data_IF_963747364683
#
_entry.id   IF_963747364683
#
_cell.length_a   1.000
_cell.length_b   1.000
_cell.length_c   1.000
_cell.angle_alpha   90.00
_cell.angle_beta   90.00
_cell.angle_gamma   90.00
#
_symmetry.space_group_name_H-M   'P 1'
#
loop_
_entity.id
_entity.type
_entity.pdbx_description
1 polymer ?
#
# COMPACT_ATOMS: atom_id res chain seq x y z
N UNK A 1 45.29 -38.16 -14.48
CA UNK A 1 45.34 -36.96 -14.92
C UNK A 1 46.43 -36.67 -13.63
N UNK A 2 47.80 -36.85 -14.07
CA UNK A 2 48.57 -36.02 -12.91
C UNK A 2 49.02 -34.26 -13.28
N UNK A 3 48.20 -33.14 -12.00
CA UNK A 3 48.43 -32.15 -12.74
C UNK A 3 50.14 -31.77 -12.81
N UNK A 4 50.19 -30.83 -13.25
CA UNK A 4 51.71 -30.23 -13.32
C UNK A 4 52.43 -30.18 -11.74
N UNK A 5 53.19 -30.91 -11.20
CA UNK A 5 53.42 -30.87 -10.11
C UNK A 5 54.61 -29.79 -10.09
N UNK A 6 55.12 -29.18 -10.87
CA UNK A 6 56.14 -28.44 -10.74
C UNK A 6 55.60 -26.59 -10.34
N UNK A 7 54.39 -26.48 -10.85
CA UNK A 7 53.71 -25.64 -10.94
C UNK A 7 52.74 -25.60 -9.64
N UNK A 8 52.56 -26.49 -8.77
CA UNK A 8 52.47 -26.51 -7.58
C UNK A 8 53.57 -26.25 -6.83
N UNK A 9 54.83 -27.01 -6.99
CA UNK A 9 55.72 -26.38 -5.55
C UNK A 9 56.23 -25.21 -5.99
N UNK A 10 56.19 -24.62 -7.20
CA UNK A 10 56.76 -23.09 -7.54
C UNK A 10 55.39 -22.39 -6.83
N UNK A 11 54.16 -22.53 -6.70
CA UNK A 11 53.17 -21.74 -6.26
C UNK A 11 53.53 -21.70 -4.67
N UNK A 12 53.43 -22.76 -3.99
CA UNK A 12 53.68 -23.42 -2.62
C UNK A 12 55.23 -22.50 -2.07
N UNK A 13 56.12 -22.73 -2.45
CA UNK A 13 57.23 -21.32 -2.66
C UNK A 13 56.93 -20.30 -2.40
N UNK A 14 56.29 -19.87 -3.31
CA UNK A 14 56.09 -18.20 -3.54
C UNK A 14 54.98 -17.50 -2.65
N UNK A 15 54.10 -18.76 -1.82
CA UNK A 15 53.07 -18.64 -0.54
C UNK A 15 53.96 -18.06 0.72
N UNK A 16 54.49 -19.67 0.55
CA UNK A 16 55.42 -19.57 1.96
C UNK A 16 56.68 -18.25 1.94
N UNK A 17 56.94 -18.01 0.83
CA UNK A 17 58.07 -16.70 0.85
C UNK A 17 57.13 -15.34 1.03
N UNK A 18 55.92 -15.31 0.85
CA UNK A 18 54.72 -14.23 1.00
C UNK A 18 54.44 -13.94 2.60
N UNK A 19 54.02 -15.36 2.96
CA UNK A 19 53.70 -15.58 4.51
C UNK A 19 54.53 -15.37 5.52
N UNK A 20 56.11 -15.81 4.68
CA UNK A 20 56.86 -14.86 6.00
C UNK A 20 57.18 -14.01 6.31
N UNK A 21 57.09 -12.84 4.83
CA UNK A 21 56.98 -11.24 4.61
C UNK A 21 56.27 -10.80 5.07
N UNK A 22 54.54 -11.15 4.82
CA UNK A 22 53.74 -10.54 5.90
C UNK A 22 52.76 -11.45 5.99
N UNK A 23 52.26 -12.16 7.26
CA UNK A 23 51.26 -12.99 7.58
C UNK A 23 49.63 -12.33 7.17
N UNK A 24 49.59 -11.10 7.04
CA UNK A 24 48.52 -10.61 6.44
C UNK A 24 48.03 -9.83 5.45
N UNK A 25 48.66 -11.01 4.36
CA UNK A 25 48.85 -10.89 2.72
C UNK A 25 47.34 -11.69 2.47
N UNK A 26 46.84 -12.47 3.04
CA UNK A 26 46.08 -13.29 2.75
C UNK A 26 44.57 -12.93 3.74
N UNK A 27 45.03 -11.89 4.31
CA UNK A 27 43.31 -11.64 4.78
C UNK A 27 42.80 -10.42 4.30
N UNK A 28 42.46 -10.92 3.89
CA UNK A 28 41.22 -10.31 2.56
C UNK A 28 40.09 -9.50 3.06
N UNK A 29 39.67 -11.17 4.27
CA UNK A 29 37.86 -10.96 4.15
C UNK A 29 38.00 -9.79 5.65
N UNK A 30 39.31 -10.33 7.02
CA UNK A 30 39.13 -9.20 7.71
C UNK A 30 39.32 -8.00 7.61
N UNK A 31 39.87 -7.35 6.34
CA UNK A 31 39.88 -5.96 5.94
C UNK A 31 38.66 -5.43 5.18
N UNK A 32 37.89 -6.37 4.60
CA UNK A 32 37.05 -6.04 3.94
C UNK A 32 35.45 -5.46 4.31
N UNK A 33 35.50 -5.74 5.74
CA UNK A 33 34.29 -5.60 6.43
C UNK A 33 34.91 -3.96 7.13
N UNK A 34 35.84 -3.51 7.16
CA UNK A 34 36.45 -2.20 7.21
C UNK A 34 36.37 -1.24 6.35
N UNK A 35 36.66 -2.14 4.79
CA UNK A 35 36.62 -1.11 3.59
C UNK A 35 35.20 -0.31 3.25
N UNK A 36 34.10 -1.66 3.75
CA UNK A 36 32.29 -0.97 3.52
C UNK A 36 32.30 0.25 4.56
N UNK A 37 32.01 1.34 3.45
CA UNK A 37 31.60 2.55 3.78
C UNK A 37 30.65 2.01 4.95
N UNK A 38 30.64 3.27 6.32
CA UNK A 38 29.89 2.41 7.94
C UNK A 38 28.81 3.35 6.83
N UNK A 39 27.58 2.68 6.68
CA UNK A 39 26.36 2.65 6.11
C UNK A 39 25.72 3.88 7.34
N UNK A 40 25.77 5.13 7.85
CA UNK A 40 25.39 6.28 8.41
C UNK A 40 23.72 5.95 8.07
N UNK A 41 23.12 4.91 8.89
CA UNK A 41 21.72 5.17 8.71
C UNK A 41 20.93 6.63 8.35
N UNK A 42 20.51 6.71 7.38
CA UNK A 42 20.48 7.69 6.91
C UNK A 42 18.50 7.71 7.00
N UNK A 43 18.22 9.28 7.52
CA UNK A 43 16.57 9.12 7.49
C UNK A 43 15.77 8.19 7.06
N UNK A 44 16.31 8.02 5.54
CA UNK A 44 15.31 7.29 4.71
C UNK A 44 15.47 6.07 5.09
N UNK A 45 16.44 5.13 5.96
CA UNK A 45 16.50 3.79 6.30
C UNK A 45 15.71 3.31 7.51
N UNK A 46 15.58 5.02 8.30
CA UNK A 46 14.39 4.67 9.02
C UNK A 46 12.76 4.69 8.57
N UNK A 47 12.58 5.26 7.49
CA UNK A 47 11.59 5.51 7.37
C UNK A 47 11.06 4.31 6.10
N UNK A 48 11.87 2.85 5.84
CA UNK A 48 11.89 1.80 5.40
C UNK A 48 10.98 0.87 6.33
N UNK A 49 10.14 1.37 7.56
CA UNK A 49 9.15 0.92 7.99
C UNK A 49 7.92 0.57 7.17
N UNK A 50 7.15 -0.71 7.02
CA UNK A 50 6.15 -0.45 5.98
C UNK A 50 5.41 0.43 6.28
N UNK A 51 4.81 1.31 5.58
CA UNK A 51 3.92 2.18 5.48
C UNK A 51 2.80 2.47 6.02
N UNK A 52 2.03 1.33 6.37
CA UNK A 52 1.13 0.94 6.90
C UNK A 52 0.80 0.00 8.46
N UNK A 53 2.68 -0.16 8.80
CA UNK A 53 2.56 -1.43 9.62
C UNK A 53 1.96 -0.52 11.19
N UNK A 54 2.44 0.60 11.39
CA UNK A 54 1.96 1.61 12.43
C UNK A 54 0.28 1.20 12.63
N UNK A 55 -0.23 1.22 11.39
CA UNK A 55 -1.95 1.81 11.47
C UNK A 55 -2.08 0.03 12.05
N UNK A 56 -1.93 -0.83 11.28
CA UNK A 56 -1.88 -2.28 11.59
C UNK A 56 -2.06 -2.52 13.62
N UNK A 57 -0.78 -2.29 13.71
CA UNK A 57 -0.46 -2.54 15.14
C UNK A 57 -1.33 -1.59 15.84
N UNK A 58 -1.98 0.14 15.70
CA UNK A 58 -2.68 0.66 16.40
C UNK A 58 -4.29 0.00 16.08
N UNK A 59 -4.46 -0.44 14.97
CA UNK A 59 -5.88 -0.83 14.81
C UNK A 59 -5.68 -2.25 15.60
N UNK A 60 -4.73 -2.97 15.73
CA UNK A 60 -4.50 -4.41 16.80
C UNK A 60 -5.17 -3.47 18.03
N UNK A 61 -4.45 -2.85 19.02
CA UNK A 61 -4.06 -2.76 20.10
C UNK A 61 -5.83 -1.60 20.30
N UNK A 62 -6.20 -0.93 19.60
CA UNK A 62 -7.98 -0.63 19.49
C UNK A 62 -8.63 -2.27 19.86
N UNK A 63 -8.85 -2.90 19.29
CA UNK A 63 -9.61 -4.15 18.71
C UNK A 63 -9.39 -4.61 20.59
N UNK A 64 -8.01 -4.62 20.85
CA UNK A 64 -7.78 -5.13 22.34
C UNK A 64 -8.70 -4.72 23.42
N UNK A 65 -8.50 -3.42 23.38
CA UNK A 65 -9.24 -2.59 24.31
C UNK A 65 -11.11 -2.83 24.16
N UNK A 66 -11.54 -2.71 23.03
CA UNK A 66 -12.24 -2.57 22.67
C UNK A 66 -13.03 -4.08 23.04
N UNK A 67 -12.37 -5.18 22.94
CA UNK A 67 -12.62 -6.81 23.37
C UNK A 67 -12.67 -6.55 24.90
N UNK A 68 -11.92 -5.87 25.79
CA UNK A 68 -11.78 -5.84 27.60
C UNK A 68 -12.89 -5.37 27.76
N UNK A 69 -13.15 -3.67 27.39
CA UNK A 69 -14.56 -3.27 27.21
C UNK A 69 -16.42 -4.17 27.29
N UNK A 70 -15.99 -5.12 26.65
CA UNK A 70 -16.73 -5.26 25.42
C UNK A 70 -17.00 -6.87 26.97
N UNK A 71 -16.12 -7.46 27.54
CA UNK A 71 -15.90 -8.09 28.16
C UNK A 71 -16.84 -7.49 29.55
N UNK A 72 -16.11 -6.51 30.03
CA UNK A 72 -16.47 -5.50 31.28
C UNK A 72 -18.20 -5.31 31.26
N UNK A 73 -18.53 -5.05 30.45
CA UNK A 73 -20.14 -4.54 29.72
C UNK A 73 -21.16 -5.87 30.04
N UNK A 74 -20.17 -7.04 29.65
CA UNK A 74 -20.63 -8.54 29.56
C UNK A 74 -20.98 -8.86 30.68
N UNK A 75 -19.53 -8.62 31.66
CA UNK A 75 -20.20 -9.13 33.26
C UNK A 75 -20.68 -8.29 33.85
N UNK A 76 -21.09 -6.88 33.42
CA UNK A 76 -22.05 -6.17 33.93
C UNK A 76 -23.32 -6.10 33.99
N UNK A 77 -23.40 -6.78 32.50
CA UNK A 77 -25.17 -7.26 32.43
C UNK A 77 -25.56 -8.63 32.84
N UNK A 78 -24.56 -9.33 33.49
CA UNK A 78 -24.81 -10.52 33.77
C UNK A 78 -25.25 -10.49 35.24
N UNK A 79 -24.08 -9.69 36.06
CA UNK A 79 -24.19 -9.27 37.62
C UNK A 79 -25.64 -8.33 37.75
N UNK A 80 -26.39 -7.49 36.72
CA UNK A 80 -27.29 -6.89 36.43
C UNK A 80 -28.81 -7.67 36.63
N UNK A 81 -28.55 -8.82 35.72
CA UNK A 81 -29.54 -9.98 35.33
C UNK A 81 -29.70 -10.95 36.78
N UNK A 82 -28.06 -11.12 37.34
CA UNK A 82 -27.93 -12.03 38.56
C UNK A 82 -28.23 -11.03 39.78
N UNK A 83 -28.42 -9.94 39.80
CA UNK A 83 -28.64 -8.83 41.01
C UNK A 83 -30.00 -8.88 41.49
N UNK A 84 -31.19 -9.63 41.21
CA UNK A 84 -32.15 -10.00 42.54
C UNK A 84 -31.70 -11.19 42.97
N UNK A 85 -30.72 -12.02 42.45
CA UNK A 85 -30.38 -13.02 43.40
C UNK A 85 -29.29 -12.79 44.30
N UNK A 86 -28.32 -11.58 44.22
CA UNK A 86 -27.75 -12.03 45.32
C UNK A 86 -27.21 -10.74 45.60
N UNK A 87 -28.81 -9.63 45.73
CA UNK A 87 -28.83 -8.77 46.30
C UNK A 87 -28.46 -8.35 47.73
N UNK A 88 -28.22 -9.18 48.25
CA UNK A 88 -28.21 -10.00 49.89
C UNK A 88 -26.02 -10.07 50.43
N UNK A 89 -25.76 -10.24 49.37
CA UNK A 89 -24.30 -10.38 48.98
C UNK A 89 -23.39 -9.23 49.04
N UNK A 90 -22.55 -9.11 50.17
CA UNK A 90 -21.56 -7.74 49.89
C UNK A 90 -20.79 -7.83 48.32
N UNK A 91 -20.85 -7.05 47.52
CA UNK A 91 -20.21 -6.20 45.98
C UNK A 91 -18.57 -6.45 46.47
N UNK A 92 -17.61 -7.15 46.47
CA UNK A 92 -15.90 -7.23 46.25
C UNK A 92 -15.56 -6.65 44.87
N UNK A 93 -15.03 -5.63 45.00
CA UNK A 93 -14.03 -5.27 43.94
C UNK A 93 -12.65 -5.20 44.28
N UNK A 94 -11.71 -5.76 43.65
CA UNK A 94 -9.87 -5.60 44.00
C UNK A 94 -9.89 -4.30 43.47
N UNK A 95 -8.83 -3.49 44.40
CA UNK A 95 -8.15 -2.31 43.78
C UNK A 95 -7.88 -2.23 42.09
N UNK A 96 -6.91 -3.48 41.91
CA UNK A 96 -6.72 -3.44 40.84
C UNK A 96 -7.82 -3.17 39.05
N UNK A 97 -8.92 -3.51 39.83
CA UNK A 97 -10.08 -3.76 38.97
C UNK A 97 -11.26 -2.62 38.87
N UNK A 98 -10.70 -1.53 40.02
CA UNK A 98 -11.40 -0.23 40.02
C UNK A 98 -10.56 0.71 39.36
N UNK A 99 -9.03 0.41 39.25
CA UNK A 99 -7.92 1.21 38.47
C UNK A 99 -8.39 1.20 36.93
N UNK A 100 -8.51 -0.42 36.56
CA UNK A 100 -8.79 -0.93 35.42
C UNK A 100 -10.00 -0.21 34.49
N UNK A 101 -11.09 -0.09 35.61
CA UNK A 101 -12.51 0.83 35.32
C UNK A 101 -12.05 1.91 35.12
N UNK A 102 -11.56 2.76 36.09
CA UNK A 102 -11.42 4.30 35.97
C UNK A 102 -10.33 4.54 34.68
N UNK A 103 -9.36 3.83 34.06
CA UNK A 103 -8.37 3.73 32.77
C UNK A 103 -9.31 3.67 31.99
N UNK A 104 -9.98 2.77 31.96
CA UNK A 104 -11.28 2.74 30.44
C UNK A 104 -12.07 3.74 30.22
N UNK A 105 -12.56 4.31 31.65
CA UNK A 105 -13.73 5.57 31.58
C UNK A 105 -12.96 6.69 30.92
N UNK A 106 -11.82 6.84 31.06
CA UNK A 106 -10.57 8.00 30.96
C UNK A 106 -10.56 8.09 29.70
N UNK A 107 -10.40 7.00 29.23
CA UNK A 107 -9.78 6.63 27.71
C UNK A 107 -11.33 6.90 26.44
N UNK A 108 -11.99 6.14 27.58
CA UNK A 108 -13.64 6.49 26.67
C UNK A 108 -14.29 7.87 26.61
N UNK A 109 -13.80 8.67 27.46
CA UNK A 109 -14.10 9.82 27.34
C UNK A 109 -13.51 10.56 26.74
N UNK A 110 -11.80 10.33 26.29
CA UNK A 110 -10.96 11.15 25.67
C UNK A 110 -11.05 10.50 24.49
N UNK A 111 -11.35 9.65 23.72
CA UNK A 111 -12.40 9.13 22.56
C UNK A 111 -13.41 9.79 22.20
N UNK A 112 -14.40 9.62 23.00
CA UNK A 112 -15.40 10.93 22.79
C UNK A 112 -15.49 12.20 22.72
N UNK A 113 -14.45 12.44 22.95
CA UNK A 113 -14.29 13.88 23.14
C UNK A 113 -13.06 13.91 21.52
N UNK A 114 -12.68 13.07 21.26
CA UNK A 114 -12.09 13.34 20.03
C UNK A 114 -13.09 12.88 19.23
N UNK A 115 -14.09 11.83 18.93
CA UNK A 115 -15.24 12.06 18.44
C UNK A 115 -16.10 13.14 18.05
N UNK A 116 -15.85 14.05 19.02
CA UNK A 116 -16.78 15.06 19.35
C UNK A 116 -16.46 16.45 18.25
N UNK A 117 -14.96 16.22 18.21
CA UNK A 117 -13.98 17.26 17.26
C UNK A 117 -13.94 17.05 16.07
N UNK A 118 -13.74 16.00 15.75
CA UNK A 118 -14.31 14.96 14.50
C UNK A 118 -15.16 15.07 13.78
N UNK A 119 -16.44 15.15 14.73
CA UNK A 119 -17.90 15.27 14.37
C UNK A 119 -17.94 16.59 13.72
N UNK A 120 -17.45 17.42 14.82
CA UNK A 120 -17.83 19.09 14.44
C UNK A 120 -16.49 19.47 13.27
N UNK A 121 -15.65 18.26 12.82
CA UNK A 121 -14.94 18.93 11.59
C UNK A 121 -15.28 18.74 10.29
N UNK A 122 -15.75 17.26 10.72
CA UNK A 122 -16.64 16.50 9.31
C UNK A 122 -18.43 16.75 9.36
N UNK A 123 -19.03 18.05 10.01
CA UNK A 123 -20.31 18.35 9.92
C UNK A 123 -19.58 19.86 8.95
N UNK A 124 -18.60 19.77 7.73
CA UNK A 124 -18.35 20.92 7.08
C UNK A 124 -19.22 20.14 5.67
N UNK A 125 -19.56 19.29 5.57
CA UNK A 125 -20.49 19.13 5.21
C UNK A 125 -20.54 18.19 3.67
N UNK A 126 -20.00 16.90 3.72
CA UNK A 126 -19.42 15.50 2.67
C UNK A 126 -18.69 16.00 1.47
N UNK A 127 -19.58 15.26 0.55
CA UNK A 127 -18.61 15.14 -0.56
C UNK A 127 -18.90 16.80 -1.19
N UNK A 128 -19.29 17.98 -1.26
CA UNK A 128 -20.19 18.74 -1.67
C UNK A 128 -18.66 20.00 -1.16
N UNK A 129 -18.68 20.01 0.08
CA UNK A 129 -18.01 20.61 0.79
C UNK A 129 -16.72 20.47 0.60
N UNK A 130 -16.07 19.05 0.20
CA UNK A 130 -15.11 18.65 -0.37
C UNK A 130 -14.70 19.50 -1.50
N UNK A 131 -15.46 19.69 -2.71
CA UNK A 131 -15.16 19.81 -3.88
C UNK A 131 -15.44 21.40 -3.24
N UNK A 132 -15.98 22.55 -2.57
CA UNK A 132 -15.87 23.37 -2.21
C UNK A 132 -14.86 24.49 -1.22
N UNK A 133 -13.88 23.26 -0.80
CA UNK A 133 -12.46 23.07 -0.10
C UNK A 133 -11.71 23.48 -0.95
N UNK A 134 -11.55 22.67 -2.39
CA UNK A 134 -10.72 22.29 -3.47
C UNK A 134 -10.51 23.32 -4.05
N UNK A 135 -11.97 23.74 -4.69
CA UNK A 135 -12.13 25.36 -5.19
C UNK A 135 -11.63 26.39 -4.69
N UNK A 136 -11.73 26.62 -3.58
CA UNK A 136 -11.85 27.31 -2.74
C UNK A 136 -10.29 27.39 -2.35
N UNK A 137 -9.11 26.42 -2.65
CA UNK A 137 -8.18 26.40 -2.34
C UNK A 137 -7.03 26.43 -4.08
N UNK A 138 -7.85 26.39 -4.81
CA UNK A 138 -7.48 26.83 -5.96
C UNK A 138 -7.72 28.28 -6.35
N UNK A 139 -8.37 28.54 -5.94
CA UNK A 139 -8.55 29.97 -5.95
C UNK A 139 -7.71 30.66 -5.17
N UNK A 140 -7.42 30.22 -4.24
CA UNK A 140 -6.48 30.72 -3.13
C UNK A 140 -4.66 30.81 -3.73
N UNK A 141 -4.91 29.92 -4.14
CA UNK A 141 -3.22 29.37 -5.03
C UNK A 141 -3.65 30.23 -6.25
N UNK A 142 -4.44 30.85 -7.30
CA UNK A 142 -4.39 31.76 -8.09
C UNK A 142 -4.05 33.30 -7.24
N UNK A 143 -4.71 33.35 -6.63
CA UNK A 143 -4.60 34.82 -6.15
C UNK A 143 -3.63 35.01 -5.40
N UNK A 144 -2.37 33.82 -4.85
CA UNK A 144 -1.39 33.97 -4.61
C UNK A 144 -0.22 33.86 -5.38
N UNK A 145 -0.46 33.47 -6.88
CA UNK A 145 0.41 33.46 -7.96
C UNK A 145 -0.15 34.60 -8.53
N UNK A 146 -1.41 35.41 -8.20
CA UNK A 146 -1.45 36.66 -9.10
C UNK A 146 -0.43 37.87 -8.44
N UNK A 147 -0.81 38.00 -7.08
CA UNK A 147 -0.20 38.65 -5.79
C UNK A 147 1.35 38.66 -6.31
N UNK A 148 2.00 37.58 -6.34
CA UNK A 148 3.27 37.23 -6.45
C UNK A 148 3.99 38.08 -7.83
N UNK A 149 3.07 37.72 -9.05
CA UNK A 149 3.01 38.01 -10.12
C UNK A 149 3.13 39.56 -10.25
N UNK A 150 2.10 40.47 -9.39
CA UNK A 150 2.22 41.71 -9.25
C UNK A 150 3.19 42.35 -8.33
N UNK A 151 3.39 41.63 -7.10
CA UNK A 151 4.53 42.07 -6.40
C UNK A 151 6.41 42.30 -6.77
N UNK A 152 6.07 40.85 -8.55
CA UNK A 152 7.09 41.03 -9.29
C UNK A 152 7.22 42.50 -9.83
N UNK A 153 6.28 42.69 -10.79
CA UNK A 153 5.95 43.77 -11.30
C UNK A 153 5.89 45.15 -10.92
N UNK A 154 5.65 45.41 -9.16
CA UNK A 154 6.10 46.19 -8.86
C UNK A 154 7.23 46.92 -8.01
N UNK A 155 8.08 45.52 -7.84
CA UNK A 155 9.32 45.51 -7.29
C UNK A 155 10.53 45.82 -8.12
N UNK A 156 10.64 45.28 -9.33
CA UNK A 156 10.70 45.08 -10.32
C UNK A 156 12.13 44.01 -10.15
N UNK A 157 12.04 43.32 -11.17
CA UNK A 157 12.82 41.30 -10.61
C UNK A 157 14.26 42.34 -10.23
N UNK A 158 14.39 40.97 -9.04
CA UNK A 158 15.98 41.32 -8.33
C UNK A 158 16.79 40.14 -9.80
N UNK A 159 17.80 41.33 -10.03
CA UNK A 159 18.77 40.31 -10.56
C UNK A 159 19.97 39.62 -9.88
N UNK A 160 19.23 37.98 -10.38
CA UNK A 160 19.73 37.14 -9.75
C UNK A 160 20.15 37.06 -11.39
N UNK A 161 22.05 37.16 -11.50
CA UNK A 161 22.67 36.23 -13.08
C UNK A 161 22.44 35.12 -12.63
N UNK A 162 21.97 34.42 -13.79
CA UNK A 162 22.47 32.95 -14.02
C UNK A 162 21.79 32.99 -15.45
N UNK A 163 23.13 32.40 -16.42
CA UNK A 163 22.53 32.05 -17.63
C UNK A 163 21.75 31.32 -18.05
N UNK A 164 20.63 31.30 -18.76
CA UNK A 164 20.33 30.24 -19.85
C UNK A 164 19.80 30.99 -20.73
N UNK A 165 19.89 30.95 -22.54
CA UNK A 165 19.83 31.68 -23.80
C UNK A 165 17.95 31.26 -23.85
N UNK A 166 17.16 32.18 -23.59
CA UNK A 166 15.65 32.36 -24.31
C UNK A 166 15.70 33.64 -24.66
N UNK A 167 16.37 33.71 -26.12
CA UNK A 167 15.90 34.62 -27.17
C UNK A 167 14.11 34.56 -27.08
N UNK A 168 14.10 36.01 -26.87
CA UNK A 168 12.62 37.01 -27.17
C UNK A 168 12.24 36.70 -28.13
N UNK A 169 11.63 35.62 -28.94
CA UNK A 169 10.97 35.69 -29.88
C UNK A 169 10.23 36.92 -30.69
N UNK A 170 10.59 38.26 -30.95
CA UNK A 170 9.92 39.05 -31.60
C UNK A 170 9.30 38.47 -32.84
N UNK A 171 7.95 38.43 -32.99
CA UNK A 171 7.10 37.66 -34.08
C UNK A 171 7.72 38.18 -35.10
N UNK A 172 8.64 37.58 -35.74
CA UNK A 172 8.73 37.69 -37.09
C UNK A 172 7.48 37.54 -38.08
N UNK A 173 6.49 37.83 -39.06
CA UNK A 173 6.02 38.28 -39.77
C UNK A 173 5.61 37.02 -41.12
N UNK A 174 4.71 36.10 -41.22
CA UNK A 174 4.93 35.00 -42.27
C UNK A 174 5.79 35.80 -43.40
N UNK A 175 5.57 36.91 -44.09
CA UNK A 175 6.29 37.19 -44.83
C UNK A 175 7.84 37.11 -45.14
N UNK A 176 8.62 37.63 -44.04
CA UNK A 176 9.74 37.73 -43.19
C UNK A 176 10.42 36.47 -43.35
N UNK A 177 9.82 35.29 -42.83
CA UNK A 177 10.18 33.86 -42.67
C UNK A 177 9.90 33.27 -43.86
N UNK A 178 9.30 33.98 -44.86
CA UNK A 178 9.38 32.98 -46.41
C UNK A 178 10.90 33.43 -47.30
N UNK A 179 11.34 35.02 -46.88
CA UNK A 179 11.78 35.32 -47.62
C UNK A 179 13.54 34.83 -47.46
N UNK A 180 13.32 34.87 -46.34
CA UNK A 180 14.88 34.01 -45.32
C UNK A 180 15.01 32.59 -45.56
N UNK A 181 14.12 32.07 -45.68
CA UNK A 181 14.18 30.86 -46.41
C UNK A 181 13.97 30.76 -47.56
N UNK A 182 13.76 31.42 -48.33
CA UNK A 182 14.00 31.99 -50.36
C UNK A 182 16.09 31.81 -50.19
N UNK A 183 15.87 32.93 -49.07
CA UNK A 183 17.70 32.74 -49.57
C UNK A 183 18.11 31.66 -48.90
N UNK A 184 17.98 31.00 -48.04
CA UNK A 184 18.60 29.64 -47.29
C UNK A 184 17.89 28.38 -48.52
N UNK A 185 17.93 28.95 -49.80
CA UNK A 185 17.35 28.05 -50.89
C UNK A 185 16.60 27.08 -50.65
N UNK A 186 15.04 27.38 -50.01
CA UNK A 186 13.79 26.87 -50.23
C UNK A 186 12.80 27.25 -51.41
N UNK A 187 11.98 26.74 -52.02
CA UNK A 187 11.69 27.13 -52.85
C UNK A 187 10.09 27.74 -52.65
N UNK A 188 10.01 28.72 -51.75
CA UNK A 188 8.59 29.14 -51.43
C UNK A 188 7.87 30.29 -52.54
N UNK A 189 6.74 29.69 -52.78
CA UNK A 189 5.59 30.22 -54.01
C UNK A 189 5.27 31.47 -52.90
N UNK A 190 5.68 33.13 -53.18
CA UNK A 190 4.72 34.29 -52.53
C UNK A 190 4.14 35.17 -53.81
N UNK A 191 2.89 35.66 -53.12
CA UNK A 191 2.13 36.80 -54.15
C UNK A 191 2.47 37.73 -54.26
N UNK A 192 1.82 38.39 -55.17
CA UNK A 192 2.28 40.02 -55.32
C UNK A 192 1.97 40.90 -54.03
N UNK A 193 1.14 40.25 -53.25
CA UNK A 193 0.64 41.07 -51.89
C UNK A 193 1.44 40.78 -50.53
N UNK A 194 2.61 39.93 -50.63
CA UNK A 194 3.55 39.11 -50.12
C UNK A 194 2.93 38.13 -48.66
N UNK A 195 2.06 37.44 -49.18
CA UNK A 195 1.29 36.44 -48.64
C UNK A 195 2.01 34.90 -49.41
N UNK A 196 2.41 34.11 -48.40
CA UNK A 196 2.86 32.90 -48.93
C UNK A 196 1.58 31.56 -49.07
N UNK A 197 1.54 31.15 -50.93
CA UNK A 197 0.36 30.61 -51.41
C UNK A 197 0.31 29.58 -50.79
N UNK A 198 1.45 28.95 -49.80
CA UNK A 198 1.15 27.45 -49.51
C UNK A 198 2.13 26.97 -47.88
N UNK A 199 0.94 27.63 -46.78
CA UNK A 199 1.94 27.55 -45.84
C UNK A 199 2.78 26.09 -45.59
N UNK A 200 2.63 25.54 -45.81
CA UNK A 200 2.95 24.48 -45.76
C UNK A 200 4.52 24.25 -46.06
N UNK A 201 4.87 24.83 -47.28
CA UNK A 201 6.31 25.39 -47.79
C UNK A 201 7.08 26.05 -46.70
N UNK A 202 6.37 26.50 -45.87
CA UNK A 202 7.27 27.41 -44.75
C UNK A 202 7.83 26.11 -43.11
N UNK A 203 7.21 24.78 -43.23
CA UNK A 203 7.27 23.71 -41.96
C UNK A 203 8.65 23.14 -42.87
N UNK A 204 9.57 23.42 -42.31
CA UNK A 204 11.05 22.88 -42.00
C UNK A 204 10.96 21.47 -42.65
N UNK A 205 11.21 20.95 -43.12
CA UNK A 205 11.07 19.33 -44.17
C UNK A 205 12.03 18.13 -42.65
N UNK A 206 11.26 18.67 -41.48
CA UNK A 206 11.80 17.51 -40.29
C UNK A 206 10.38 16.86 -39.21
N UNK A 207 9.76 17.23 -39.92
CA UNK A 207 8.69 16.86 -39.39
C UNK A 207 6.85 15.62 -40.21
N UNK A 208 7.75 15.03 -40.67
CA UNK A 208 6.91 13.60 -41.47
C UNK A 208 7.36 12.02 -40.68
N UNK A 209 7.43 12.53 -39.80
CA UNK A 209 7.37 11.18 -39.00
C UNK A 209 6.12 10.10 -39.50
N UNK A 210 5.99 9.66 -40.31
CA UNK A 210 4.71 8.87 -40.96
C UNK A 210 4.10 7.67 -40.00
N UNK A 211 3.12 8.56 -39.52
CA UNK A 211 2.24 7.43 -38.68
C UNK A 211 1.70 6.00 -39.22
N UNK A 212 2.32 4.90 -39.09
CA UNK A 212 2.08 3.23 -39.49
C UNK A 212 0.40 3.49 -39.45
N UNK A 213 -0.31 3.13 -40.61
CA UNK A 213 -1.60 2.93 -40.50
C UNK A 213 -1.79 1.66 -39.95
N UNK A 214 -2.81 1.31 -39.23
CA UNK A 214 -3.23 -0.02 -38.71
C UNK A 214 -4.54 -0.10 -39.42
N UNK A 215 -4.23 -1.45 -40.03
CA UNK A 215 -4.92 -2.11 -40.94
C UNK A 215 -6.62 -2.07 -40.71
N UNK A 216 -7.28 -1.14 -41.12
CA UNK A 216 -9.21 -1.76 -40.52
C UNK A 216 -9.71 -2.98 -41.82
N UNK A 217 -10.21 -3.69 -40.59
CA UNK A 217 -10.62 -4.77 -41.19
C UNK A 217 -12.01 -4.42 -42.39
N UNK A 218 -12.24 -5.15 -43.70
CA UNK A 218 -12.98 -4.71 -44.61
C UNK A 218 -14.18 -5.46 -43.67
N UNK A 219 -15.53 -4.37 -43.77
CA UNK A 219 -16.13 -4.99 -43.46
C UNK A 219 -17.43 -3.85 -45.06
N UNK A 220 -18.08 -4.89 -45.83
CA UNK A 220 -18.75 -4.88 -47.03
C UNK A 220 -19.58 -3.76 -46.32
N UNK A 221 -20.10 -2.67 -47.70
CA UNK A 221 -21.13 -1.52 -47.70
C UNK A 221 -22.83 -2.12 -48.04
N UNK A 222 -23.79 -1.82 -47.40
CA UNK A 222 -24.58 -1.87 -47.98
C UNK A 222 -26.07 -0.48 -47.27
N UNK A 223 -25.82 0.27 -48.58
CA UNK A 223 -27.51 0.73 -48.88
C UNK A 223 -28.20 1.85 -47.54
N UNK A 224 -27.51 2.87 -48.52
CA UNK A 224 -28.46 4.05 -47.83
C UNK A 224 -30.20 3.78 -47.56
N UNK A 225 -30.72 3.50 -46.66
CA UNK A 225 -32.44 3.85 -46.35
C UNK A 225 -32.28 5.70 -45.46
N UNK A 226 -33.13 6.06 -45.77
CA UNK A 226 -33.51 7.35 -44.87
C UNK A 226 -34.74 6.85 -43.93
N UNK A 227 -34.71 7.51 -42.75
CA UNK A 227 -35.40 6.96 -41.61
C UNK A 227 -35.67 8.14 -40.86
N UNK A 228 -37.02 8.64 -40.54
CA UNK A 228 -37.05 9.98 -40.39
C UNK A 228 -37.32 10.20 -38.91
N UNK A 229 -36.87 11.11 -38.22
CA UNK A 229 -36.67 11.79 -36.89
C UNK A 229 -38.10 11.33 -36.29
N UNK A 230 -37.70 10.28 -35.49
CA UNK A 230 -39.07 10.07 -33.83
C UNK A 230 -38.35 10.21 -32.81
N UNK A 231 -39.24 11.04 -31.65
CA UNK A 231 -39.03 11.24 -30.86
C UNK A 231 -38.14 10.69 -29.61
N UNK A 232 -37.14 11.06 -29.10
CA UNK A 232 -36.33 10.56 -27.52
C UNK A 232 -36.94 10.97 -26.49
N UNK A 233 -37.87 10.11 -26.42
CA UNK A 233 -38.59 9.78 -24.89
C UNK A 233 -38.53 8.54 -24.51
N UNK A 234 -37.49 8.34 -23.52
CA UNK A 234 -38.05 7.13 -22.93
C UNK A 234 -37.57 5.64 -22.90
N UNK A 235 -36.90 5.30 -23.60
CA UNK A 235 -36.29 3.89 -24.40
C UNK A 235 -34.70 3.39 -24.15
N UNK A 236 -33.93 4.69 -23.52
CA UNK A 236 -32.80 4.15 -23.48
C UNK A 236 -32.33 4.16 -21.60
N UNK A 237 -33.32 4.44 -20.66
CA UNK A 237 -33.08 4.38 -19.51
C UNK A 237 -33.15 2.44 -19.12
N UNK A 238 -34.39 2.32 -19.90
CA UNK A 238 -34.60 0.46 -19.87
C UNK A 238 -33.15 -0.08 -20.02
N UNK A 239 -32.89 0.19 -21.24
CA UNK A 239 -31.37 -0.73 -21.57
C UNK A 239 -30.23 -0.59 -21.01
N UNK A 240 -29.96 0.55 -20.06
CA UNK A 240 -28.88 1.18 -19.21
C UNK A 240 -29.31 0.55 -17.70
N UNK A 241 -30.30 0.16 -17.71
CA UNK A 241 -30.67 -0.51 -16.39
C UNK A 241 -30.18 -2.18 -16.48
N UNK A 242 -31.21 -2.51 -17.67
CA UNK A 242 -31.04 -3.53 -17.82
C UNK A 242 -29.20 -4.09 -18.01
N UNK A 243 -28.22 -3.39 -17.98
CA UNK A 243 -27.13 -3.80 -18.08
C UNK A 243 -26.05 -3.66 -16.46
N UNK A 244 -26.89 -2.31 -16.06
CA UNK A 244 -26.64 -2.66 -14.60
C UNK A 244 -27.13 -3.77 -13.42
N UNK A 245 -28.16 -3.90 -13.71
CA UNK A 245 -29.07 -5.32 -12.98
C UNK A 245 -27.85 -6.55 -13.12
N UNK A 246 -27.41 -6.63 -14.73
CA UNK A 246 -26.63 -7.72 -15.57
C UNK A 246 -25.50 -7.60 -14.35
N UNK A 247 -24.94 -6.29 -14.78
CA UNK A 247 -23.42 -6.03 -13.39
C UNK A 247 -23.30 -6.12 -11.79
N UNK A 248 -24.92 -5.87 -11.43
CA UNK A 248 -24.53 -5.95 -10.16
C UNK A 248 -24.82 -7.48 -9.67
N UNK A 249 -25.69 -8.21 -10.83
CA UNK A 249 -25.88 -9.90 -10.23
C UNK A 249 -24.07 -10.34 -10.63
N UNK A 250 -23.61 -9.82 -11.18
CA UNK A 250 -22.25 -10.60 -11.47
C UNK A 250 -21.20 -10.29 -10.16
N UNK A 251 -21.67 -9.14 -10.05
CA UNK A 251 -20.43 -8.60 -8.62
C UNK A 251 -21.28 -9.55 -7.07
N UNK A 252 -22.65 -9.77 -6.92
CA UNK A 252 -22.98 -10.65 -6.27
C UNK A 252 -22.80 -12.12 -5.95
N UNK A 253 -22.81 -12.46 -7.42
CA UNK A 253 -22.53 -13.48 -7.57
C UNK A 253 -20.54 -13.82 -7.27
N UNK A 254 -20.33 -12.86 -7.41
CA UNK A 254 -18.58 -13.36 -6.78
C UNK A 254 -18.53 -13.04 -5.51
N UNK A 255 -19.53 -12.31 -4.94
CA UNK A 255 -19.44 -12.24 -3.60
C UNK A 255 -19.99 -13.21 -2.70
N UNK A 256 -21.07 -13.92 -3.58
CA UNK A 256 -21.57 -15.40 -2.77
C UNK A 256 -20.57 -15.88 -3.20
N UNK A 257 -20.10 -16.38 -3.89
CA UNK A 257 -18.81 -17.26 -4.09
C UNK A 257 -18.02 -16.98 -3.04
N UNK A 258 -17.71 -16.26 -2.49
CA UNK A 258 -15.89 -15.58 -2.00
C UNK A 258 -16.44 -15.95 -0.70
N UNK A 259 -17.82 -15.69 -0.42
CA UNK A 259 -18.60 -15.65 1.14
C UNK A 259 -18.47 -17.54 1.80
N UNK A 260 -18.73 -18.10 -0.23
CA UNK A 260 -19.25 -19.85 0.24
C UNK A 260 -17.92 -20.35 0.46
N UNK A 261 -16.56 -19.69 -0.49
CA UNK A 261 -15.58 -20.08 -0.18
C UNK A 261 -15.04 -19.70 1.34
N UNK A 262 -14.99 -18.48 2.05
CA UNK A 262 -14.78 -18.47 3.58
C UNK A 262 -15.34 -19.25 4.37
N UNK A 263 -16.57 -19.52 4.47
CA UNK A 263 -17.50 -20.44 4.87
C UNK A 263 -16.77 -21.95 5.30
N UNK A 264 -16.62 -22.47 3.59
CA UNK A 264 -16.17 -23.86 3.45
C UNK A 264 -14.59 -23.61 4.13
N UNK A 265 -14.10 -23.03 4.23
CA UNK A 265 -12.72 -22.90 4.82
C UNK A 265 -12.82 -22.38 5.88
N UNK A 266 -13.43 -21.79 6.52
CA UNK A 266 -13.63 -21.80 8.25
C UNK A 266 -14.06 -23.60 8.30
N UNK A 267 -15.34 -23.81 8.15
CA UNK A 267 -15.88 -25.23 8.36
C UNK A 267 -14.21 -26.03 8.03
N UNK A 268 -13.90 -26.42 7.71
CA UNK A 268 -12.33 -27.30 7.17
C UNK A 268 -11.24 -26.75 8.48
N UNK A 269 -11.30 -25.55 8.55
CA UNK A 269 -10.12 -25.12 9.83
C UNK A 269 -10.88 -25.87 10.91
N UNK A 270 -12.48 -25.48 11.27
CA UNK A 270 -13.06 -26.41 12.74
C UNK A 270 -12.76 -28.00 13.10
N UNK A 271 -12.50 -28.36 11.29
CA UNK A 271 -13.02 -29.96 11.51
C UNK A 271 -11.61 -30.14 11.70
N UNK A 272 -10.52 -29.12 11.26
CA UNK A 272 -8.91 -29.82 11.45
C UNK A 272 -8.52 -29.78 12.71
N UNK A 273 -9.22 -28.29 13.86
CA UNK A 273 -8.88 -28.06 14.99
C UNK A 273 -9.56 -29.23 16.02
N UNK A 274 -10.80 -29.69 15.27
CA UNK A 274 -11.06 -30.94 15.85
C UNK A 274 -10.51 -31.92 16.11
N UNK A 275 -10.53 -32.91 14.90
CA UNK A 275 -9.61 -34.10 14.61
C UNK A 275 -8.13 -33.56 15.56
N UNK A 276 -7.71 -32.67 15.44
CA UNK A 276 -6.12 -31.96 16.49
C UNK A 276 -7.04 -32.18 17.75
N UNK A 277 -7.73 -31.58 18.19
CA UNK A 277 -8.28 -31.93 19.33
C UNK A 277 -8.68 -33.51 20.02
N UNK A 278 -9.06 -33.75 18.98
CA UNK A 278 -9.36 -35.70 19.14
C UNK A 278 -7.91 -36.87 19.04
N UNK A 279 -7.33 -36.24 18.44
CA UNK A 279 -6.03 -37.10 18.57
C UNK A 279 -5.08 -36.61 19.90
N UNK A 280 -4.93 -35.38 19.89
CA UNK A 280 -4.46 -35.17 21.14
C UNK A 280 -4.97 -35.80 22.46
N UNK A 281 -3.72 -36.66 23.37
CA UNK A 281 -4.76 -37.56 24.34
C UNK A 281 -5.05 -36.11 25.31
N UNK A 282 -5.60 -36.83 25.95
CA UNK A 282 -6.32 -35.54 27.17
C UNK A 282 -5.69 -35.67 28.59
N UNK A 283 -4.85 -34.84 29.24
CA UNK A 283 -4.34 -34.37 30.51
C UNK A 283 -4.73 -35.55 31.19
N UNK A 284 -5.81 -36.20 31.50
CA UNK A 284 -6.27 -37.25 32.26
C UNK A 284 -6.36 -38.37 31.72
N UNK A 285 -6.16 -38.87 30.53
CA UNK A 285 -5.73 -40.16 30.08
C UNK A 285 -4.18 -39.67 30.29
N UNK A 286 -3.10 -39.02 30.15
CA UNK A 286 -1.75 -38.97 30.51
C UNK A 286 -1.78 -38.86 32.01
N UNK A 287 -2.80 -38.78 33.01
CA UNK A 287 -2.28 -38.81 34.04
C UNK A 287 -2.87 -39.72 34.96
N UNK A 288 -4.23 -40.92 34.06
CA UNK A 288 -4.24 -42.37 34.48
C UNK A 288 -3.01 -43.36 33.92
N UNK A 289 -2.61 -43.17 32.68
CA UNK A 289 -1.39 -43.63 32.52
C UNK A 289 -0.10 -43.52 33.22
N UNK A 290 0.01 -42.76 33.76
CA UNK A 290 1.32 -42.55 35.15
C UNK A 290 0.82 -42.92 36.06
N UNK A 291 -0.65 -42.96 36.44
CA UNK A 291 -1.20 -43.60 37.79
C UNK A 291 -1.11 -45.19 37.54
N UNK A 292 -1.69 -45.53 36.53
CA UNK A 292 -1.51 -46.98 36.07
C UNK A 292 0.17 -47.51 36.48
N UNK A 293 1.03 -46.81 35.54
CA UNK A 293 3.03 -46.80 35.80
C UNK A 293 3.20 -47.21 36.65
N UNK A 294 2.74 -46.03 37.91
CA UNK A 294 3.32 -45.64 39.36
C UNK A 294 2.34 -46.73 40.31
N UNK A 295 1.31 -47.38 39.69
CA UNK A 295 0.98 -48.56 40.21
C UNK A 295 1.95 -49.85 40.11
N UNK A 296 2.57 -50.44 38.49
CA UNK A 296 2.49 -51.39 37.97
C UNK A 296 4.32 -51.33 38.96
N UNK A 297 4.69 -50.12 38.94
CA UNK A 297 6.10 -49.93 39.29
C UNK A 297 6.80 -50.52 40.89
N UNK A 298 5.56 -49.47 41.67
CA UNK A 298 4.87 -50.26 43.27
C UNK A 298 5.03 -51.69 43.69
N UNK A 299 4.15 -52.29 42.75
CA UNK A 299 3.90 -53.93 42.69
C UNK A 299 5.26 -54.64 42.77
N UNK A 300 5.77 -54.24 41.13
CA UNK A 300 6.95 -54.63 40.72
C UNK A 300 8.50 -54.78 41.97
N UNK A 301 8.21 -53.55 42.64
CA UNK A 301 9.19 -53.39 43.58
C UNK A 301 9.14 -54.45 45.17
N UNK A 302 7.50 -54.45 45.38
CA UNK A 302 7.05 -55.12 46.55
C UNK A 302 7.19 -56.51 46.39
N UNK A 303 6.88 -57.40 45.13
CA UNK A 303 7.03 -58.48 44.43
C UNK A 303 8.62 -58.47 44.22
N UNK A 304 9.32 -57.74 44.08
CA UNK A 304 11.07 -57.96 44.10
C UNK A 304 11.41 -57.96 45.90
N UNK A 305 10.78 -57.09 46.94
CA UNK A 305 11.16 -57.07 48.11
C UNK A 305 10.40 -58.95 48.54
N UNK A 306 9.54 -59.20 48.30
CA UNK A 306 9.17 -60.69 48.71
C UNK A 306 9.74 -61.53 48.03
N UNK A 307 10.71 -61.70 47.17
CA UNK A 307 11.22 -62.62 46.25
C UNK A 307 13.09 -63.01 46.87
N UNK A 308 13.38 -61.56 47.29
CA UNK A 308 14.80 -61.13 48.05
C UNK A 308 14.72 -61.43 49.53
N UNK A 309 14.11 -61.68 50.16
CA UNK A 309 13.29 -61.88 51.45
C UNK A 309 13.24 -63.19 52.17
N UNK A 310 13.28 -64.34 50.60
CA UNK A 310 13.04 -65.84 51.09
C UNK A 310 14.79 -66.36 51.06
#
# INVERSE_FOLDING_TARGET
MFGDLSSSLTSRRNAESAAEVDASVYEYDSVYDSLKPKKQATKEDQEKRPKYMKNILQAADVRKRDALIAEEKKIAREREAEGEEFADKEKFVTEAYRKQQEENKRLEEEERRREEEEAKKNKSGGMSAFYRKLLDKDEQRHSDAVRAAEEKAKHGAPEEENADDDKQEKEKTEADIAKELNEKGAAVAINEDGQVVDKRQLLRGGLNVGAKKKESVQREAERQAERPRKDVTNQHFGRKQAQRERQSRMIEEQLEQSMKRSRDEEAAQKEEVERASKSRKTEGEISSAKERYLARKRAAEEAKKTAGGA
#
